data_IF_613547224519
#
_entry.id   IF_613547224519
#
_cell.length_a   1.000
_cell.length_b   1.000
_cell.length_c   1.000
_cell.angle_alpha   90.00
_cell.angle_beta   90.00
_cell.angle_gamma   90.00
#
_symmetry.space_group_name_H-M   'P 1'
#
loop_
_entity.id
_entity.type
_entity.pdbx_description
1 polymer ?
#
# COMPACT_ATOMS: atom_id res chain seq x y z
N UNK A 1 10.69 29.02 -23.49
CA UNK A 1 9.91 28.73 -22.22
C UNK A 1 8.65 27.53 -23.28
N UNK A 2 8.30 25.92 -22.69
CA UNK A 2 7.23 25.55 -22.92
C UNK A 2 5.74 26.17 -22.90
N UNK A 3 4.80 26.09 -23.62
CA UNK A 3 3.50 26.57 -23.54
C UNK A 3 2.33 25.81 -21.91
N UNK A 4 2.98 24.95 -21.94
CA UNK A 4 2.88 23.64 -20.65
C UNK A 4 2.81 24.88 -19.64
N UNK A 5 2.77 25.85 -19.50
CA UNK A 5 3.04 27.17 -18.05
C UNK A 5 1.77 27.89 -18.28
N UNK A 6 0.87 28.09 -19.45
CA UNK A 6 -0.27 29.00 -19.51
C UNK A 6 -1.81 29.01 -19.68
N UNK A 7 -1.81 27.94 -18.48
CA UNK A 7 -3.42 26.55 -18.37
C UNK A 7 -3.97 27.92 -16.83
N UNK A 8 -4.65 28.36 -17.54
CA UNK A 8 -5.96 29.07 -16.46
C UNK A 8 -6.59 28.55 -15.94
N UNK A 9 -7.18 28.96 -14.81
CA UNK A 9 -8.08 28.29 -13.86
C UNK A 9 -9.33 27.81 -14.77
N UNK A 10 -9.82 28.63 -15.45
CA UNK A 10 -11.05 27.36 -16.38
C UNK A 10 -10.40 26.44 -17.20
N UNK A 11 -9.10 26.24 -17.38
CA UNK A 11 -8.75 25.18 -18.09
C UNK A 11 -8.47 23.70 -16.69
N UNK A 12 -8.61 23.77 -15.89
CA UNK A 12 -8.74 22.56 -15.08
C UNK A 12 -9.89 21.92 -14.98
N UNK A 13 -10.81 21.88 -16.65
CA UNK A 13 -11.53 21.04 -17.03
C UNK A 13 -11.08 19.76 -16.54
N UNK A 14 -12.34 18.47 -16.08
CA UNK A 14 -11.74 17.43 -15.95
C UNK A 14 -11.41 16.71 -17.40
N UNK A 15 -12.53 17.20 -18.24
CA UNK A 15 -12.50 16.61 -19.91
C UNK A 15 -10.81 17.06 -20.51
N UNK A 16 -10.27 18.33 -20.10
CA UNK A 16 -9.10 18.74 -20.41
C UNK A 16 -7.93 17.77 -20.22
N UNK A 17 -8.03 17.79 -18.78
CA UNK A 17 -7.26 16.74 -17.92
C UNK A 17 -7.21 14.96 -18.47
N UNK A 18 -8.35 14.57 -18.54
CA UNK A 18 -8.38 13.49 -19.56
C UNK A 18 -7.90 13.36 -20.94
N UNK A 19 -8.11 14.71 -21.68
CA UNK A 19 -7.57 14.63 -22.96
C UNK A 19 -5.69 14.99 -22.90
N UNK A 20 -5.41 15.26 -22.17
CA UNK A 20 -4.18 15.57 -22.03
C UNK A 20 -3.51 14.15 -21.25
N UNK A 21 -4.06 13.22 -20.50
CA UNK A 21 -4.08 12.06 -20.15
C UNK A 21 -3.82 11.04 -21.41
N UNK A 22 -4.70 10.93 -22.00
CA UNK A 22 -4.76 10.07 -23.47
C UNK A 22 -3.55 10.60 -24.17
N UNK A 23 -2.88 11.87 -24.67
CA UNK A 23 -2.19 12.04 -25.65
C UNK A 23 -1.34 11.52 -25.47
N UNK A 24 -0.04 12.07 -26.75
CA UNK A 24 1.26 11.41 -26.77
C UNK A 24 2.20 12.23 -25.69
N UNK A 25 2.04 13.51 -25.05
CA UNK A 25 3.04 14.08 -24.63
C UNK A 25 3.38 13.29 -23.53
N UNK A 26 4.43 12.18 -22.94
CA UNK A 26 4.53 12.40 -21.36
C UNK A 26 4.47 13.64 -21.04
N UNK A 27 5.16 14.57 -21.06
CA UNK A 27 5.17 15.76 -19.65
C UNK A 27 3.78 16.15 -19.72
N UNK A 28 2.62 16.38 -20.87
CA UNK A 28 1.40 16.47 -19.93
C UNK A 28 0.55 15.57 -19.76
N UNK A 29 1.11 14.41 -19.83
CA UNK A 29 0.49 13.03 -18.96
C UNK A 29 0.96 13.58 -17.64
N UNK A 30 1.71 13.38 -17.32
CA UNK A 30 2.28 13.49 -15.98
C UNK A 30 1.87 14.39 -15.07
N UNK A 31 1.99 15.74 -15.73
CA UNK A 31 0.55 17.19 -15.77
C UNK A 31 -0.36 16.29 -15.08
N UNK A 32 -1.52 15.72 -16.02
CA UNK A 32 -2.63 15.19 -16.19
C UNK A 32 -2.82 14.51 -14.59
N UNK A 33 -2.35 13.59 -14.44
CA UNK A 33 -1.67 12.49 -13.31
C UNK A 33 -2.02 13.55 -12.20
N UNK A 34 -0.99 14.12 -11.65
CA UNK A 34 -0.96 15.27 -10.72
C UNK A 34 -2.20 15.47 -10.67
N UNK A 35 -2.60 16.34 -11.61
CA UNK A 35 -3.77 17.58 -11.27
C UNK A 35 -5.20 16.99 -11.14
N UNK A 36 -5.47 15.62 -11.71
CA UNK A 36 -6.16 14.33 -11.14
C UNK A 36 -6.43 13.78 -10.17
N UNK A 37 -4.79 13.79 -9.26
CA UNK A 37 -4.46 12.94 -7.86
C UNK A 37 -4.97 14.29 -7.10
N UNK A 38 -4.72 16.02 -7.38
CA UNK A 38 -4.88 16.76 -6.65
C UNK A 38 -5.93 17.26 -6.45
N UNK A 39 -7.26 17.42 -7.37
CA UNK A 39 -7.74 17.62 -7.65
C UNK A 39 -9.18 16.34 -7.04
N UNK A 40 -9.39 15.77 -6.66
CA UNK A 40 -9.86 14.59 -5.93
C UNK A 40 -10.51 14.67 -4.57
N UNK A 41 -10.73 16.41 -4.41
CA UNK A 41 -11.66 16.31 -3.15
C UNK A 41 -12.08 17.37 -3.76
N UNK A 42 -12.42 17.68 -5.09
CA UNK A 42 -13.04 18.88 -6.06
C UNK A 42 -14.48 18.50 -6.67
N UNK A 43 -15.42 19.26 -6.09
CA UNK A 43 -16.92 18.43 -6.80
C UNK A 43 -17.27 18.25 -7.70
N UNK A 44 -16.69 18.94 -9.02
CA UNK A 44 -17.15 17.90 -10.07
C UNK A 44 -15.96 16.77 -10.53
N UNK A 45 -15.36 16.39 -9.67
CA UNK A 45 -14.40 15.16 -9.78
C UNK A 45 -15.14 14.43 -8.77
N UNK A 46 -16.54 14.49 -7.85
CA UNK A 46 -17.52 13.57 -7.01
C UNK A 46 -18.39 13.45 -7.98
N UNK A 47 -18.56 14.00 -9.45
CA UNK A 47 -19.28 13.63 -10.66
C UNK A 47 -19.37 12.02 -11.21
N UNK A 48 -20.21 11.11 -10.80
CA UNK A 48 -19.93 9.97 -11.38
C UNK A 48 -19.26 10.11 -12.47
N UNK A 49 -20.14 10.60 -13.75
CA UNK A 49 -19.72 10.16 -15.02
C UNK A 49 -18.56 10.86 -15.48
N UNK A 50 -17.49 11.84 -14.65
CA UNK A 50 -16.11 12.52 -15.08
C UNK A 50 -15.47 11.26 -13.74
N UNK A 51 -15.90 10.67 -13.03
CA UNK A 51 -15.15 9.73 -12.88
C UNK A 51 -14.84 8.47 -13.75
N UNK A 52 -15.80 8.05 -14.24
CA UNK A 52 -15.89 6.82 -14.95
C UNK A 52 -15.29 7.26 -16.28
N UNK A 53 -15.40 8.54 -16.86
CA UNK A 53 -14.14 9.04 -18.16
C UNK A 53 -12.95 9.06 -17.65
N UNK A 54 -12.41 9.16 -16.80
CA UNK A 54 -11.43 9.21 -15.98
C UNK A 54 -10.57 8.16 -15.65
N UNK A 55 -11.16 6.96 -15.45
CA UNK A 55 -11.04 5.40 -15.14
C UNK A 55 -11.05 5.21 -16.14
N UNK A 56 -11.31 5.12 -17.18
CA UNK A 56 -11.66 4.52 -18.56
C UNK A 56 -10.29 5.17 -19.15
N UNK A 57 -10.42 6.25 -19.33
CA UNK A 57 -8.65 6.73 -20.10
C UNK A 57 -7.54 6.11 -19.54
N UNK A 58 -7.51 6.04 -18.17
CA UNK A 58 -6.47 5.36 -16.84
C UNK A 58 -6.29 3.88 -17.27
N UNK A 59 -7.64 3.11 -17.67
CA UNK A 59 -7.39 1.80 -17.89
C UNK A 59 -7.07 1.60 -19.45
N UNK A 60 -7.39 2.25 -20.37
CA UNK A 60 -7.18 2.40 -22.22
C UNK A 60 -5.61 2.80 -22.35
N UNK A 61 -5.17 3.63 -21.27
CA UNK A 61 -3.93 3.82 -20.95
C UNK A 61 -2.80 2.20 -21.16
N UNK A 62 -3.12 1.51 -19.62
CA UNK A 62 -2.54 0.51 -19.78
C UNK A 62 -3.03 -0.73 -20.39
N UNK A 63 -4.14 -0.90 -20.91
CA UNK A 63 -4.13 -1.75 -22.28
C UNK A 63 -3.01 -2.03 -23.27
N UNK A 64 -2.79 -0.40 -23.50
CA UNK A 64 -1.23 0.26 -24.33
C UNK A 64 -0.51 0.14 -24.03
N UNK A 65 0.38 -1.07 -23.09
CA UNK A 65 1.40 -1.54 -22.74
C UNK A 65 2.39 -0.99 -23.22
N UNK A 66 2.52 -1.85 -24.37
CA UNK A 66 3.27 -1.38 -25.35
C UNK A 66 3.92 -0.05 -26.35
N UNK A 67 2.93 0.61 -25.87
CA UNK A 67 2.98 2.48 -26.52
C UNK A 67 3.61 3.46 -25.44
N UNK A 68 3.56 2.95 -24.29
CA UNK A 68 3.53 4.04 -23.40
C UNK A 68 4.60 3.33 -22.36
N UNK A 69 5.32 4.15 -21.90
CA UNK A 69 6.45 3.95 -20.99
C UNK A 69 6.39 3.43 -19.69
N UNK A 70 6.81 2.09 -19.52
CA UNK A 70 6.50 1.67 -17.81
C UNK A 70 6.45 2.23 -16.95
N UNK A 71 7.39 3.54 -16.65
CA UNK A 71 7.07 4.20 -15.15
C UNK A 71 5.88 4.82 -15.29
N UNK A 72 4.80 5.57 -16.28
CA UNK A 72 4.06 6.25 -16.50
C UNK A 72 2.73 5.07 -16.46
N UNK A 73 2.45 3.86 -16.91
CA UNK A 73 2.04 3.11 -16.72
C UNK A 73 1.96 3.17 -15.27
N UNK A 74 3.22 2.68 -14.82
CA UNK A 74 3.35 2.45 -13.43
C UNK A 74 2.63 3.31 -12.48
N UNK A 75 2.76 4.89 -12.77
CA UNK A 75 1.92 6.39 -11.59
C UNK A 75 0.54 5.94 -12.34
N UNK A 76 0.05 6.07 -13.75
CA UNK A 76 -0.93 6.00 -13.78
C UNK A 76 -1.98 4.43 -12.95
N UNK A 77 -1.22 3.51 -12.89
CA UNK A 77 -1.77 2.09 -12.28
C UNK A 77 -1.94 2.67 -10.12
N UNK A 78 -0.87 4.10 -10.06
CA UNK A 78 -0.72 4.32 -8.85
C UNK A 78 -2.06 5.15 -8.31
N UNK A 79 -2.48 6.05 -9.61
CA UNK A 79 -3.47 6.71 -9.71
C UNK A 79 -4.96 6.09 -9.45
N UNK A 80 -4.92 4.96 -9.82
CA UNK A 80 -5.79 3.81 -9.70
C UNK A 80 -6.14 3.21 -8.21
N UNK A 81 -5.01 3.17 -7.84
CA UNK A 81 -4.50 2.58 -6.04
C UNK A 81 -5.02 3.42 -5.41
N UNK A 82 -4.90 4.49 -5.53
CA UNK A 82 -5.31 5.76 -4.57
C UNK A 82 -6.69 6.45 -4.98
N UNK A 83 -7.08 5.83 -6.09
CA UNK A 83 -9.09 6.32 -6.43
C UNK A 83 -9.45 4.79 -5.69
N UNK A 84 -9.21 3.62 -5.92
CA UNK A 84 -9.58 2.87 -5.33
C UNK A 84 -9.16 2.51 -3.82
N UNK A 85 -8.84 3.40 -3.30
CA UNK A 85 -8.83 3.27 -2.05
C UNK A 85 -9.63 3.99 -1.46
N UNK A 86 -10.49 4.65 -2.28
CA UNK A 86 -11.74 6.04 -1.09
C UNK A 86 -12.96 5.01 -0.90
N UNK A 87 -13.68 5.46 0.12
CA UNK A 87 -14.32 5.24 0.92
C UNK A 87 -16.01 5.12 -0.72
N UNK A 88 -16.29 6.48 -1.20
CA UNK A 88 -16.64 7.08 -2.06
C UNK A 88 -17.41 5.93 -3.43
N UNK A 89 -16.38 4.91 -3.44
CA UNK A 89 -16.71 3.99 -4.48
C UNK A 89 -17.71 2.75 -3.57
N UNK A 90 -17.64 2.46 -2.48
CA UNK A 90 -18.76 1.90 -2.22
C UNK A 90 -19.88 1.73 -2.72
N UNK A 91 -20.30 0.63 -3.96
CA UNK A 91 -21.04 0.87 -4.45
C UNK A 91 -21.29 1.38 -5.74
N UNK A 92 -20.31 1.58 -6.27
CA UNK A 92 -19.93 2.20 -7.78
C UNK A 92 -19.41 1.22 -8.55
N UNK A 93 -19.17 1.25 -9.95
CA UNK A 93 -18.85 0.21 -11.06
C UNK A 93 -17.32 -0.72 -10.44
N UNK A 94 -16.94 -1.02 -9.54
CA UNK A 94 -16.03 -1.94 -8.82
C UNK A 94 -15.91 -3.30 -9.61
N UNK A 95 -16.87 -3.92 -10.15
CA UNK A 95 -16.84 -5.45 -10.28
C UNK A 95 -16.79 -5.27 -11.62
N UNK A 96 -17.26 -4.47 -12.42
CA UNK A 96 -16.90 -4.37 -14.22
C UNK A 96 -15.71 -3.59 -14.37
N UNK A 97 -14.96 -2.85 -13.65
CA UNK A 97 -13.42 -2.38 -13.55
C UNK A 97 -12.43 -3.25 -12.79
N UNK A 98 -12.85 -4.47 -12.04
CA UNK A 98 -12.24 -5.49 -11.73
C UNK A 98 -11.64 -6.79 -12.98
N UNK A 99 -13.25 -6.50 -13.20
CA UNK A 99 -13.43 -7.46 -14.23
C UNK A 99 -12.76 -7.19 -16.06
N UNK A 100 -12.31 -5.94 -15.72
CA UNK A 100 -11.49 -5.28 -17.14
C UNK A 100 -10.13 -5.81 -16.34
N UNK A 101 -9.58 -5.48 -14.92
CA UNK A 101 -8.12 -5.43 -14.52
C UNK A 101 -7.91 -6.57 -14.87
N UNK A 102 -8.40 -7.95 -14.40
CA UNK A 102 -8.12 -9.11 -14.37
C UNK A 102 -7.00 -9.36 -14.94
N UNK A 103 -7.66 -9.55 -16.29
CA UNK A 103 -6.60 -10.04 -17.52
C UNK A 103 -5.68 -9.39 -17.82
N UNK A 104 -5.56 -8.12 -17.02
CA UNK A 104 -4.37 -7.30 -17.34
C UNK A 104 -3.51 -8.22 -16.41
N UNK A 105 -3.82 -7.74 -15.03
CA UNK A 105 -2.59 -8.64 -14.05
C UNK A 105 -1.74 -9.38 -14.51
N UNK A 106 -2.49 -10.30 -15.51
CA UNK A 106 -0.93 -11.36 -16.13
C UNK A 106 -0.14 -10.79 -16.89
N UNK A 107 0.16 -9.62 -17.35
CA UNK A 107 0.87 -8.94 -18.15
C UNK A 107 1.83 -8.46 -17.48
N UNK A 108 1.32 -8.00 -16.22
CA UNK A 108 2.31 -7.75 -15.37
C UNK A 108 3.13 -9.14 -14.70
N UNK A 109 2.89 -10.12 -15.16
CA UNK A 109 3.64 -11.30 -14.40
C UNK A 109 3.60 -12.61 -15.21
N UNK A 110 4.00 -12.21 -16.53
CA UNK A 110 4.45 -13.18 -17.32
C UNK A 110 4.46 -14.79 -16.54
N UNK A 111 4.29 -16.00 -16.93
CA UNK A 111 4.96 -16.88 -16.82
C UNK A 111 6.21 -17.50 -17.12
N UNK A 112 7.24 -17.75 -16.69
CA UNK A 112 7.99 -18.06 -16.93
C UNK A 112 8.64 -19.49 -18.48
N UNK A 113 8.92 -19.04 -19.42
CA UNK A 113 8.85 -20.30 -20.31
C UNK A 113 10.11 -21.44 -20.15
N UNK A 114 9.75 -22.50 -20.76
CA UNK A 114 10.79 -23.77 -20.23
C UNK A 114 12.15 -23.28 -20.86
N UNK A 115 13.24 -23.05 -19.98
CA UNK A 115 14.63 -22.92 -20.06
C UNK A 115 15.06 -21.09 -20.31
N UNK A 116 14.31 -20.26 -19.71
CA UNK A 116 14.70 -19.26 -19.43
C UNK A 116 15.91 -18.70 -18.24
N UNK A 117 16.80 -18.44 -18.97
CA UNK A 117 18.03 -18.39 -17.77
C UNK A 117 17.80 -17.06 -17.01
N UNK A 118 17.37 -16.33 -17.10
CA UNK A 118 17.09 -15.68 -16.11
C UNK A 118 17.26 -15.42 -14.66
N UNK A 119 17.79 -14.42 -13.66
CA UNK A 119 18.05 -14.86 -12.25
C UNK A 119 16.37 -14.64 -12.06
N UNK A 120 15.69 -15.70 -11.56
CA UNK A 120 14.27 -16.14 -11.07
C UNK A 120 13.83 -14.52 -10.06
N UNK A 121 14.46 -14.33 -9.19
CA UNK A 121 14.72 -12.87 -8.49
C UNK A 121 14.84 -11.45 -9.90
N UNK A 122 15.21 -11.48 -10.52
CA UNK A 122 14.98 -10.01 -11.33
C UNK A 122 13.81 -9.76 -12.88
N UNK A 123 13.31 -11.36 -12.81
CA UNK A 123 12.11 -11.67 -13.98
C UNK A 123 11.32 -10.40 -13.56
N UNK A 124 10.78 -10.16 -12.46
CA UNK A 124 9.41 -9.12 -12.76
C UNK A 124 9.46 -7.75 -11.85
N UNK A 125 8.99 -6.95 -12.58
CA UNK A 125 8.58 -5.33 -12.34
C UNK A 125 7.76 -5.56 -10.66
N UNK A 126 8.50 -6.09 -9.48
CA UNK A 126 7.90 -5.85 -8.34
C UNK A 126 7.75 -4.52 -7.94
N UNK A 127 7.73 -3.32 -8.25
CA UNK A 127 6.97 -2.18 -8.28
C UNK A 127 5.55 -2.11 -9.12
N UNK A 128 5.47 -2.17 -10.44
CA UNK A 128 4.21 -2.13 -11.04
C UNK A 128 3.54 -3.53 -10.69
N UNK A 129 3.88 -4.88 -10.39
CA UNK A 129 3.11 -5.75 -9.47
C UNK A 129 2.60 -5.53 -8.46
N UNK A 130 3.31 -4.86 -7.27
CA UNK A 130 2.74 -4.19 -6.14
C UNK A 130 1.52 -3.19 -6.63
N UNK A 131 1.67 -2.51 -7.60
CA UNK A 131 0.47 -1.26 -7.35
C UNK A 131 -0.55 -2.53 -8.02
N UNK A 132 -0.52 -3.43 -9.27
CA UNK A 132 -1.42 -3.78 -10.09
C UNK A 132 -2.45 -4.38 -9.18
N UNK A 133 -1.40 -5.61 -8.02
CA UNK A 133 -2.46 -6.27 -7.10
C UNK A 133 -2.68 -5.77 -6.13
N UNK A 134 -2.39 -4.41 -5.95
CA UNK A 134 -3.13 -3.33 -4.76
C UNK A 134 -4.62 -3.14 -5.66
N UNK A 135 -4.57 -2.65 -6.77
CA UNK A 135 -5.77 -2.66 -7.80
C UNK A 135 -6.70 -3.47 -7.64
N UNK A 136 -6.45 -4.54 -7.85
CA UNK A 136 -7.07 -5.95 -7.92
C UNK A 136 -7.76 -6.62 -6.03
N UNK A 137 -7.22 -5.96 -5.14
CA UNK A 137 -7.34 -6.18 -4.16
C UNK A 137 -8.16 -5.18 -3.17
N UNK A 138 -7.98 -4.06 -4.07
CA UNK A 138 -8.71 -2.46 -3.52
C UNK A 138 -10.53 -2.90 -4.20
N UNK A 139 -10.16 -2.91 -5.40
CA UNK A 139 -11.35 -3.30 -6.35
C UNK A 139 -12.19 -4.39 -5.61
N UNK A 140 -11.44 -5.48 -5.36
CA UNK A 140 -12.14 -6.65 -4.71
C UNK A 140 -13.15 -6.69 -3.34
N UNK A 141 -12.03 -5.55 -2.88
CA UNK A 141 -12.76 -4.99 -1.12
C UNK A 141 -14.15 -4.85 -1.49
N UNK A 142 -14.26 -4.05 -2.74
CA UNK A 142 -15.86 -3.50 -3.23
C UNK A 142 -16.96 -4.31 -3.42
N UNK A 143 -16.14 -5.35 -4.54
CA UNK A 143 -17.07 -6.16 -5.56
C UNK A 143 -16.38 -7.44 -5.17
N UNK A 144 -17.01 -7.68 -4.01
CA UNK A 144 -16.41 -9.06 -3.04
C UNK A 144 -16.93 -10.21 -4.24
N UNK A 145 -18.41 -10.19 -4.38
CA UNK A 145 -19.33 -11.00 -4.90
C UNK A 145 -18.22 -11.82 -6.64
N UNK A 146 -17.99 -10.18 -7.45
CA UNK A 146 -17.12 -10.51 -8.70
C UNK A 146 -15.81 -11.15 -8.28
N UNK A 147 -14.89 -10.52 -7.00
CA UNK A 147 -13.78 -10.99 -6.91
C UNK A 147 -13.79 -12.37 -6.60
N UNK A 148 -14.44 -13.25 -5.51
CA UNK A 148 -14.75 -14.59 -5.26
C UNK A 148 -14.70 -15.38 -6.66
N UNK A 149 -16.28 -14.64 -7.80
CA UNK A 149 -16.27 -15.21 -8.97
C UNK A 149 -14.68 -15.75 -9.74
N UNK A 150 -14.14 -14.55 -9.92
CA UNK A 150 -13.03 -14.04 -10.89
C UNK A 150 -11.51 -15.38 -9.79
N UNK A 151 -11.80 -14.81 -8.91
CA UNK A 151 -10.85 -16.32 -8.25
C UNK A 151 -11.53 -17.46 -7.71
N UNK A 152 -12.02 -18.05 -8.71
CA UNK A 152 -12.46 -19.32 -8.39
C UNK A 152 -13.41 -19.48 -6.45
N UNK A 153 -13.79 -18.55 -6.02
CA UNK A 153 -14.04 -18.62 -4.63
C UNK A 153 -15.90 -19.06 -4.21
N UNK A 154 -16.07 -20.69 -4.38
CA UNK A 154 -17.33 -21.23 -4.14
C UNK A 154 -18.29 -20.45 -3.53
N UNK A 155 -18.02 -19.78 -2.37
CA UNK A 155 -19.32 -18.95 -1.89
C UNK A 155 -19.91 -17.87 -3.10
N UNK A 156 -19.40 -17.74 -4.28
CA UNK A 156 -20.43 -17.07 -5.21
C UNK A 156 -20.99 -17.24 -6.19
N UNK A 157 -20.72 -18.96 -6.18
CA UNK A 157 -21.84 -19.87 -7.09
C UNK A 157 -23.44 -20.73 -6.52
N UNK A 158 -24.04 -20.94 -7.67
CA UNK A 158 -25.45 -21.36 -6.52
C UNK A 158 -25.39 -23.01 -5.96
N UNK A 159 -24.40 -23.35 -6.05
CA UNK A 159 -24.28 -25.01 -5.42
C UNK A 159 -24.33 -26.04 -6.90
N UNK A 160 -24.31 -25.44 -7.24
CA UNK A 160 -24.74 -26.49 -8.87
C UNK A 160 -23.18 -27.16 -9.37
N UNK A 161 -23.46 -28.69 -9.29
CA UNK A 161 -22.06 -29.41 -9.51
C UNK A 161 -20.99 -28.67 -10.95
N UNK A 162 -21.76 -27.99 -11.78
CA UNK A 162 -20.68 -28.20 -13.03
C UNK A 162 -20.35 -26.39 -12.55
N UNK A 163 -20.96 -25.74 -11.99
CA UNK A 163 -20.99 -23.55 -11.52
C UNK A 163 -19.32 -24.44 -10.46
N UNK A 164 -19.38 -25.47 -9.37
CA UNK A 164 -18.43 -25.82 -8.47
C UNK A 164 -17.08 -26.11 -9.59
N UNK A 165 -17.04 -27.44 -10.29
CA UNK A 165 -15.93 -27.26 -11.26
C UNK A 165 -15.88 -26.35 -12.13
N UNK A 166 -16.31 -25.16 -12.07
CA UNK A 166 -16.19 -24.47 -12.90
C UNK A 166 -14.79 -23.09 -12.11
N UNK A 167 -15.37 -23.40 -10.68
CA UNK A 167 -14.73 -22.46 -9.79
C UNK A 167 -13.58 -23.03 -9.17
N UNK A 168 -13.38 -24.64 -8.94
CA UNK A 168 -12.23 -25.33 -8.90
C UNK A 168 -11.15 -24.88 -9.88
N UNK A 169 -11.58 -25.08 -11.04
CA UNK A 169 -10.69 -24.86 -12.16
C UNK A 169 -10.30 -23.61 -12.04
N UNK A 170 -11.05 -22.32 -12.35
CA UNK A 170 -10.29 -20.94 -12.35
C UNK A 170 -9.85 -20.98 -11.18
N UNK A 171 -9.94 -21.37 -9.64
CA UNK A 171 -9.09 -21.08 -8.79
C UNK A 171 -7.76 -21.77 -8.42
N UNK A 172 -7.78 -23.16 -9.45
CA UNK A 172 -6.56 -23.83 -9.95
C UNK A 172 -5.89 -23.24 -10.48
N UNK A 173 -6.07 -22.41 -12.02
CA UNK A 173 -5.19 -21.82 -12.86
C UNK A 173 -4.85 -20.86 -11.76
N UNK A 174 -5.34 -19.99 -10.97
CA UNK A 174 -4.90 -18.84 -10.78
C UNK A 174 -3.56 -18.89 -10.10
N UNK A 175 -3.64 -20.03 -8.85
CA UNK A 175 -3.05 -20.66 -8.12
C UNK A 175 -1.72 -20.73 -8.60
N UNK A 176 -1.82 -21.91 -10.16
CA UNK A 176 -0.50 -22.24 -10.96
C UNK A 176 -0.40 -20.64 -11.49
N UNK A 177 -0.67 -19.82 -11.80
CA UNK A 177 -0.25 -18.60 -12.14
C UNK A 177 0.62 -17.62 -11.00
N UNK A 178 -0.16 -17.98 -10.03
CA UNK A 178 0.62 -17.19 -8.81
C UNK A 178 1.71 -17.62 -7.90
N UNK A 179 1.54 -19.18 -7.69
CA UNK A 179 1.70 -19.53 -6.84
C UNK A 179 4.26 -19.34 -7.09
N UNK A 180 4.15 -19.51 -8.49
CA UNK A 180 5.77 -18.98 -9.32
C UNK A 180 6.18 -17.72 -9.01
N UNK A 181 5.35 -16.92 -8.86
CA UNK A 181 5.19 -15.29 -8.57
C UNK A 181 5.61 -15.20 -6.87
N UNK A 182 4.82 -16.25 -6.41
CA UNK A 182 5.33 -15.94 -4.37
C UNK A 182 6.57 -16.77 -4.05
N UNK A 183 7.07 -17.96 -4.93
CA UNK A 183 7.84 -18.55 -4.34
C UNK A 183 9.34 -18.08 -5.13
N UNK A 184 8.78 -17.06 -6.02
CA UNK A 184 10.24 -16.35 -6.38
C UNK A 184 10.65 -15.02 -5.62
N UNK A 185 9.46 -14.19 -4.93
CA UNK A 185 9.09 -13.23 -4.53
C UNK A 185 9.73 -13.63 -2.75
N UNK A 186 9.68 -15.08 -2.20
CA UNK A 186 10.37 -15.47 -1.03
C UNK A 186 11.84 -15.25 -1.23
N UNK A 187 12.81 -15.76 -2.50
CA UNK A 187 13.57 -16.32 -3.22
C UNK A 187 14.20 -14.65 -2.69
N UNK A 188 14.20 -13.83 -3.55
CA UNK A 188 14.14 -12.19 -3.87
C UNK A 188 14.54 -11.51 -2.84
N UNK A 189 13.53 -12.01 -1.24
CA UNK A 189 13.49 -11.25 -0.07
C UNK A 189 15.21 -11.93 0.93
N UNK A 190 15.38 -12.61 0.51
CA UNK A 190 16.30 -13.64 1.52
C UNK A 190 17.36 -12.84 0.49
N UNK A 191 17.66 -12.77 -1.40
CA UNK A 191 18.67 -12.02 -1.57
C UNK A 191 18.83 -10.80 -0.85
N UNK A 192 17.43 -10.14 -0.97
CA UNK A 192 17.47 -8.54 -0.51
C UNK A 192 18.36 -8.36 0.66
N UNK A 193 17.57 -9.46 1.84
CA UNK A 193 18.38 -9.52 3.07
C UNK A 193 19.81 -9.55 3.26
N UNK A 194 20.44 -10.22 2.40
CA UNK A 194 21.70 -10.86 2.45
C UNK A 194 22.14 -9.31 1.78
N UNK A 195 21.49 -8.38 0.42
CA UNK A 195 22.47 -7.42 0.58
C UNK A 195 22.79 -6.40 1.23
N UNK A 196 21.10 -5.62 1.92
CA UNK A 196 20.90 -5.01 3.11
C UNK A 196 22.06 -5.48 4.51
N UNK A 197 22.48 -6.79 4.64
CA UNK A 197 23.47 -6.96 5.36
C UNK A 197 24.81 -6.33 5.31
N UNK A 198 25.34 -6.72 3.95
CA UNK A 198 26.24 -5.87 3.03
C UNK A 198 26.41 -4.56 3.24
N UNK A 199 25.08 -3.73 2.83
CA UNK A 199 25.04 -2.05 2.89
C UNK A 199 25.16 -1.54 4.70
N UNK A 200 24.71 -2.42 5.39
CA UNK A 200 24.36 -2.07 6.48
C UNK A 200 26.18 -2.06 7.42
N UNK A 201 27.04 -3.07 6.86
CA UNK A 201 28.52 -3.51 7.49
C UNK A 201 29.33 -2.22 6.87
N UNK A 202 29.27 -1.91 5.55
CA UNK A 202 29.40 -0.91 5.11
C UNK A 202 29.02 0.52 5.47
N UNK A 203 28.05 0.93 5.55
CA UNK A 203 27.76 2.18 6.29
C UNK A 203 28.49 2.36 7.50
N UNK A 204 28.35 0.87 8.66
CA UNK A 204 28.80 1.37 9.94
C UNK A 204 30.68 1.47 9.29
N UNK A 205 31.56 0.87 8.84
CA UNK A 205 33.05 1.00 8.34
C UNK A 205 32.98 2.76 8.03
N UNK A 206 31.99 3.04 7.22
CA UNK A 206 32.11 4.29 6.54
C UNK A 206 31.83 5.24 7.91
N UNK A 207 30.65 5.48 8.59
CA UNK A 207 30.76 5.99 9.55
C UNK A 207 31.50 6.03 10.72
N UNK A 208 32.26 4.80 10.82
CA UNK A 208 33.18 4.69 12.09
C UNK A 208 34.75 5.29 11.66
N UNK A 209 34.98 5.43 9.96
CA UNK A 209 36.17 6.21 9.44
C UNK A 209 35.65 7.67 9.64
N UNK A 210 34.65 8.02 9.60
CA UNK A 210 34.04 9.46 9.39
C UNK A 210 34.36 9.97 11.10
N UNK A 211 33.85 8.89 11.67
CA UNK A 211 33.82 9.15 13.68
C UNK A 211 35.44 10.14 13.50
N UNK A 212 36.51 8.82 13.04
CA UNK A 212 37.63 8.61 13.77
C UNK A 212 38.56 10.01 12.86
N UNK A 213 37.94 10.78 11.72
CA UNK A 213 38.22 11.41 10.77
C UNK A 213 38.17 13.06 11.76
N UNK A 214 36.88 12.80 12.40
CA UNK A 214 36.58 13.90 12.76
C UNK A 214 37.77 14.38 14.26
N UNK A 215 37.76 12.68 15.25
CA UNK A 215 38.88 13.22 16.05
C UNK A 215 39.80 13.31 15.92
N UNK A 216 40.67 13.07 15.04
CA UNK A 216 41.91 13.87 14.08
C UNK A 216 41.91 15.22 14.27
N UNK A 217 40.75 15.30 13.08
CA UNK A 217 40.74 16.59 13.00
C UNK A 217 40.30 17.84 13.66
N UNK A 218 39.86 17.49 14.63
CA UNK A 218 39.26 18.12 16.18
C UNK A 218 40.98 18.14 17.20
N UNK A 219 41.87 17.49 17.03
CA UNK A 219 42.90 17.28 17.75
C UNK A 219 43.84 18.19 17.25
N UNK A 220 43.97 17.95 15.70
CA UNK A 220 44.59 19.09 14.60
C UNK A 220 44.39 20.69 14.78
N UNK A 221 43.41 20.92 15.56
CA UNK A 221 42.33 22.18 15.56
C UNK A 221 41.99 22.88 13.85
N UNK A 222 42.14 21.99 12.54
CA UNK A 222 41.76 21.65 11.73
C UNK A 222 39.97 22.06 11.73
N UNK A 223 38.93 22.08 10.70
CA UNK A 223 37.73 22.37 10.28
C UNK A 223 37.00 20.96 10.30
N UNK A 224 35.86 20.58 11.01
CA UNK A 224 35.43 19.36 10.96
C UNK A 224 35.13 18.82 9.35
N UNK A 225 35.78 17.66 9.02
CA UNK A 225 35.24 17.17 7.83
C UNK A 225 34.13 17.07 7.48
N UNK A 226 33.90 16.91 6.19
CA UNK A 226 32.37 16.56 5.52
C UNK A 226 32.09 15.55 5.58
N UNK A 227 30.78 14.97 6.03
CA UNK A 227 30.92 13.48 5.30
C UNK A 227 31.04 12.75 4.33
N UNK A 228 31.55 12.06 4.31
CA UNK A 228 31.96 11.08 3.10
C UNK A 228 30.56 11.19 2.18
N UNK A 229 30.99 11.26 1.21
CA UNK A 229 29.93 10.87 -0.21
C UNK A 229 29.93 9.63 -0.23
N UNK A 230 30.49 8.58 -0.10
CA UNK A 230 30.16 7.41 0.10
C UNK A 230 28.98 6.38 0.84
N UNK A 231 29.13 7.56 1.89
CA UNK A 231 27.95 7.49 3.43
C UNK A 231 26.58 7.65 2.81
N UNK A 232 26.88 8.89 1.99
CA UNK A 232 25.40 9.03 1.45
C UNK A 232 24.76 8.50 0.20
N UNK A 233 25.91 7.86 -0.44
CA UNK A 233 25.40 6.50 -1.02
C UNK A 233 24.94 5.53 -0.91
N UNK A 234 25.91 4.79 -0.18
CA UNK A 234 25.36 3.62 1.18
C UNK A 234 23.76 3.79 1.65
N UNK A 235 23.55 5.18 2.16
CA UNK A 235 22.46 5.01 2.31
C UNK A 235 21.38 5.41 1.60
N UNK A 236 21.46 6.01 0.27
CA UNK A 236 20.49 5.84 -0.53
C UNK A 236 20.36 4.37 -1.40
N UNK A 237 21.25 3.39 -1.18
CA UNK A 237 21.93 2.14 -1.65
C UNK A 237 20.62 1.24 -0.50
N UNK A 238 20.82 1.78 0.50
CA UNK A 238 19.92 0.90 1.74
C UNK A 238 18.47 1.35 1.60
N UNK A 239 18.14 2.48 1.38
CA UNK A 239 16.77 2.87 0.74
C UNK A 239 16.04 2.27 0.09
N UNK A 240 16.69 2.34 -1.28
CA UNK A 240 16.15 1.55 -2.23
C UNK A 240 16.21 0.17 -2.02
N UNK A 241 17.18 -0.84 -1.13
CA UNK A 241 16.64 -2.26 -0.65
C UNK A 241 15.91 -2.37 -0.07
N UNK A 242 15.40 -1.02 0.96
CA UNK A 242 14.55 -1.30 2.00
C UNK A 242 12.73 -1.11 1.28
N UNK A 243 13.22 -0.24 0.24
CA UNK A 243 11.68 -0.25 -0.47
C UNK A 243 11.29 -1.50 -0.95
N UNK A 244 12.33 -1.52 -1.96
CA UNK A 244 12.87 -3.14 -2.52
C UNK A 244 11.91 -4.12 -1.88
N UNK A 245 12.36 -4.59 -0.52
CA UNK A 245 12.09 -5.45 0.22
C UNK A 245 10.51 -5.74 0.37
N UNK A 246 10.12 -3.99 0.48
CA UNK A 246 8.49 -3.48 1.04
C UNK A 246 7.91 -3.82 0.39
N UNK A 247 8.06 -3.49 -1.67
CA UNK A 247 7.27 -4.09 -2.67
C UNK A 247 6.93 -5.39 -2.45
N UNK A 248 7.86 -6.31 -2.58
CA UNK A 248 7.99 -7.84 -2.99
C UNK A 248 7.41 -8.06 -1.65
N UNK A 249 7.95 -7.73 -0.25
CA UNK A 249 6.91 -8.44 0.85
C UNK A 249 5.37 -7.97 0.99
N UNK A 250 4.83 -6.76 0.13
CA UNK A 250 3.45 -6.24 -0.33
C UNK A 250 3.04 -7.68 -1.64
N UNK A 251 3.73 -7.71 -2.37
CA UNK A 251 3.25 -8.46 -3.52
C UNK A 251 3.10 -9.47 -2.53
N UNK A 252 3.66 -10.60 -2.14
CA UNK A 252 3.42 -11.85 -1.29
C UNK A 252 2.57 -11.98 -0.16
N UNK A 253 2.11 -10.61 0.27
CA UNK A 253 1.19 -10.53 1.30
C UNK A 253 -0.83 -10.05 0.48
N UNK A 254 -0.58 -10.21 -1.00
CA UNK A 254 -1.18 -9.21 -1.60
C UNK A 254 -1.80 -10.78 -2.16
N UNK A 255 -0.58 -11.23 -2.68
CA UNK A 255 -0.85 -12.61 -3.50
C UNK A 255 -1.24 -13.55 -2.81
N UNK A 256 -0.87 -13.91 -1.31
CA UNK A 256 -1.87 -14.67 -0.47
C UNK A 256 -3.00 -14.13 0.07
N UNK A 257 -3.72 -12.89 -0.25
CA UNK A 257 -4.71 -12.55 -0.18
C UNK A 257 -5.79 -12.91 -0.92
N UNK A 258 -5.55 -12.88 -2.59
CA UNK A 258 -6.12 -13.13 -3.51
C UNK A 258 -6.20 -14.58 -3.37
N UNK A 259 -5.11 -15.90 -3.06
CA UNK A 259 -5.24 -17.05 -3.61
C UNK A 259 -5.94 -17.78 -2.31
N UNK A 260 -6.33 -16.95 -1.31
CA UNK A 260 -6.77 -17.52 0.39
C UNK A 260 -6.12 -18.23 0.82
N UNK A 261 -6.20 -19.17 1.96
CA UNK A 261 -5.44 -19.93 3.13
C UNK A 261 -6.41 -21.06 2.50
N UNK A 262 -5.45 -22.24 3.18
CA UNK A 262 -5.82 -23.77 3.88
C UNK A 262 -7.22 -23.23 5.57
N UNK A 263 -6.81 -21.98 6.32
CA UNK A 263 -8.33 -21.66 6.90
C UNK A 263 -9.59 -20.95 6.84
N UNK A 264 -9.34 -20.35 5.13
CA UNK A 264 -10.40 -19.54 4.65
C UNK A 264 -10.30 -19.74 2.79
N UNK A 265 -11.07 -20.85 2.47
CA UNK A 265 -11.30 -20.94 1.37
C UNK A 265 -12.13 -19.92 0.11
N UNK A 266 -11.19 -19.18 0.23
CA UNK A 266 -11.88 -17.99 -0.95
C UNK A 266 -10.45 -16.80 -0.68
N UNK A 267 -10.97 -15.83 -1.50
CA UNK A 267 -9.81 -14.67 -1.44
C UNK A 267 -9.99 -13.62 -0.37
N UNK A 268 -9.06 -13.09 -0.02
CA UNK A 268 -9.27 -12.26 1.60
C UNK A 268 -9.05 -10.87 1.45
N UNK A 269 -9.98 -10.19 1.62
CA UNK A 269 -9.91 -8.63 1.86
C UNK A 269 -9.26 -8.78 3.09
N UNK A 270 -8.45 -7.71 3.04
CA UNK A 270 -7.33 -7.56 4.39
C UNK A 270 -7.75 -6.24 4.83
N UNK A 271 -8.20 -5.72 5.90
CA UNK A 271 -8.02 -4.67 6.61
C UNK A 271 -7.19 -3.69 6.98
N UNK A 272 -6.00 -4.64 7.08
CA UNK A 272 -4.81 -4.52 8.07
C UNK A 272 -3.83 -4.55 6.88
N UNK A 273 -3.62 -4.41 5.16
CA UNK A 273 -2.89 -4.12 4.69
C UNK A 273 -1.30 -3.29 4.82
N UNK A 274 -0.67 -3.64 4.51
CA UNK A 274 0.49 -2.65 5.05
C UNK A 274 0.65 -1.55 3.98
N UNK A 275 1.20 -0.10 3.93
CA UNK A 275 1.08 0.80 3.36
C UNK A 275 1.60 0.78 2.08
N UNK A 276 1.43 1.01 0.51
CA UNK A 276 1.85 0.75 -0.61
C UNK A 276 3.69 1.09 -0.51
N UNK A 277 4.55 0.29 -1.03
CA UNK A 277 6.01 0.89 -0.97
C UNK A 277 6.45 2.25 -1.30
N UNK A 278 6.11 3.17 -2.45
CA UNK A 278 5.95 4.22 -2.68
C UNK A 278 5.31 5.21 -2.16
N UNK A 279 4.72 4.83 -1.09
CA UNK A 279 3.92 5.59 0.15
C UNK A 279 5.27 5.55 1.23
N UNK A 280 5.82 6.42 1.20
CA UNK A 280 6.94 7.31 2.59
C UNK A 280 6.09 6.66 3.70
N UNK A 281 6.32 6.20 4.71
CA UNK A 281 5.80 5.90 6.31
C UNK A 281 5.85 7.66 6.49
N UNK A 282 4.78 8.17 6.64
CA UNK A 282 4.49 9.46 7.24
C UNK A 282 5.69 9.77 8.49
N UNK A 283 6.89 10.61 8.33
CA UNK A 283 7.58 11.09 9.48
C UNK A 283 6.66 10.87 10.40
N UNK A 284 7.15 9.93 11.42
CA UNK A 284 6.29 9.94 12.63
C UNK A 284 6.37 11.22 13.30
N UNK A 285 5.37 11.74 13.24
CA UNK A 285 4.79 12.80 14.00
C UNK A 285 5.71 13.14 15.21
N UNK A 286 6.60 13.64 15.81
CA UNK A 286 7.82 14.04 16.48
C UNK A 286 6.99 13.96 17.84
N UNK A 287 6.84 12.55 18.81
CA UNK A 287 5.93 12.62 19.78
C UNK A 287 5.58 14.13 20.42
N UNK A 288 4.52 14.31 20.34
CA UNK A 288 4.12 15.20 21.10
C UNK A 288 4.84 16.07 22.35
N UNK A 289 6.22 16.69 22.44
CA UNK A 289 6.94 16.38 23.60
C UNK A 289 5.41 17.41 24.75
N UNK A 290 5.23 16.51 25.51
CA UNK A 290 4.70 16.89 27.05
C UNK A 290 5.64 18.23 27.06
N UNK A 291 4.96 19.33 26.77
CA UNK A 291 5.54 20.43 27.64
C UNK A 291 5.18 19.98 29.38
N UNK A 292 6.10 20.30 30.10
CA UNK A 292 6.32 19.44 31.45
C UNK A 292 5.87 21.09 31.84
N UNK A 293 4.18 21.05 32.44
CA UNK A 293 4.07 21.79 33.28
C UNK A 293 4.37 22.11 34.31
N UNK A 294 5.10 22.80 34.89
CA UNK A 294 6.12 23.09 35.96
C UNK A 294 4.90 23.42 36.91
N UNK A 295 4.40 22.68 37.71
CA UNK A 295 3.22 22.44 38.86
C UNK A 295 4.34 23.35 39.48
N UNK A 296 3.52 24.52 39.78
CA UNK A 296 4.12 25.98 40.70
C UNK A 296 3.73 25.33 42.19
N UNK A 297 5.33 25.35 42.84
CA UNK A 297 4.77 24.85 44.40
C UNK A 297 3.59 25.90 45.06
N UNK A 298 2.58 25.16 45.54
CA UNK A 298 1.66 25.54 46.27
C UNK A 298 1.94 24.91 47.57
N UNK A 299 2.45 25.77 48.46
CA UNK A 299 3.50 25.28 50.02
C UNK A 299 1.31 24.81 50.79
N UNK A 300 1.29 24.06 51.37
CA UNK A 300 0.16 23.38 52.30
C UNK A 300 -0.02 24.68 53.32
N UNK A 301 -1.36 25.46 53.12
CA UNK A 301 -1.83 26.25 54.17
C UNK A 301 -2.11 25.58 55.19
N UNK A 302 -1.94 25.03 56.25
CA UNK A 302 -2.37 24.53 57.89
C UNK A 302 -3.72 25.30 58.33
N UNK A 303 -4.59 25.35 58.55
CA UNK A 303 -5.54 25.91 59.45
C UNK A 303 -6.84 24.67 59.68
N UNK A 304 -7.14 25.34 61.45
CA UNK A 304 -7.49 23.85 61.79
C UNK A 304 -8.91 24.13 62.59
N UNK A 305 -9.76 23.17 63.36
CA UNK A 305 -11.28 23.62 63.62
C UNK A 305 -12.04 22.76 62.62
N UNK A 306 -12.44 21.70 62.85
CA UNK A 306 -12.94 20.93 63.77
C UNK A 306 -14.68 21.89 64.26
N UNK A 307 -15.55 21.05 64.51
CA UNK A 307 -16.18 19.70 64.78
C UNK A 307 -16.98 19.53 63.66
N UNK A 308 -18.17 18.87 63.65
CA UNK A 308 -18.74 17.35 64.24
C UNK A 308 -19.12 16.64 63.43
N UNK A 309 -20.16 15.55 63.74
CA UNK A 309 -20.92 14.48 63.59
C UNK A 309 -21.95 14.30 63.02
N UNK A 310 -22.67 13.31 62.69
CA UNK A 310 -22.59 11.85 62.19
C UNK A 310 -23.24 11.31 61.25
N UNK A 311 -22.69 9.96 60.95
CA UNK A 311 -23.57 9.42 60.04
C UNK A 311 -24.89 8.38 60.00
N UNK A 312 -24.81 7.71 59.09
CA UNK A 312 -26.04 6.43 58.31
C UNK A 312 -25.41 6.19 56.23
N UNK A 313 -24.87 5.21 56.41
CA UNK A 313 -25.36 3.92 56.73
C UNK A 313 -26.29 3.26 55.75
N UNK A 314 -25.55 1.64 55.25
CA UNK A 314 -26.40 1.17 54.60
C UNK A 314 -28.04 1.26 54.15
N UNK A 315 -27.77 0.77 52.47
CA UNK A 315 -27.45 -0.24 51.85
C UNK A 315 -28.33 -0.79 51.09
N UNK A 316 -28.07 -1.24 49.51
CA UNK A 316 -28.66 -2.55 49.07
C UNK A 316 -27.90 -3.52 48.22
N UNK A 317 -27.65 -4.64 48.06
CA UNK A 317 -27.04 -5.37 47.32
C UNK A 317 -28.02 -5.79 46.03
N UNK A 318 -28.02 -5.69 45.41
CA UNK A 318 -29.06 -6.40 44.38
C UNK A 318 -28.32 -7.52 43.33
N UNK A 319 -27.83 -8.88 43.77
CA UNK A 319 -27.25 -9.82 42.82
C UNK A 319 -28.49 -10.14 41.97
N UNK A 320 -27.92 -10.25 40.17
CA UNK A 320 -28.93 -11.51 39.83
C UNK A 320 -28.26 -12.46 38.88
N UNK A 321 -27.37 -13.99 39.41
CA UNK A 321 -27.68 -14.96 39.00
C UNK A 321 -28.71 -15.59 38.61
N UNK A 322 -28.73 -16.16 37.39
CA UNK A 322 -29.42 -16.78 36.76
C UNK A 322 -29.15 -17.23 35.16
N UNK A 323 -28.31 -18.76 35.34
CA UNK A 323 -29.02 -19.33 35.10
C UNK A 323 -29.22 -19.95 33.96
N UNK A 324 -29.09 -20.55 32.77
CA UNK A 324 -29.59 -21.85 31.92
C UNK A 324 -28.28 -22.13 31.05
N UNK A 325 -27.45 -23.00 31.24
CA UNK A 325 -26.39 -23.68 30.53
C UNK A 325 -27.56 -24.35 29.52
N UNK A 326 -27.79 -24.80 28.33
CA UNK A 326 -27.80 -25.93 27.20
C UNK A 326 -26.65 -26.73 27.13
N UNK A 327 -26.39 -28.23 26.97
CA UNK A 327 -25.15 -28.76 27.39
C UNK A 327 -25.04 -29.81 25.84
N UNK A 328 -23.91 -29.38 25.14
CA UNK A 328 -23.56 -30.79 24.69
C UNK A 328 -23.96 -32.02 24.40
N UNK A 329 -23.72 -32.23 22.93
CA UNK A 329 -24.44 -33.42 22.33
C UNK A 329 -24.49 -33.01 20.93
N UNK A 330 -23.50 -33.35 19.60
CA UNK A 330 -22.46 -34.56 19.93
C UNK A 330 -21.48 -33.46 19.16
#
# INVERSE_FOLDING_TARGET
MSELFQISEDQNSIDKLIELLTGDDSSARGFALNMLTTMRDHPDFKKADQMDRCISAAFDLIEKDEEVPTNEITDVMRFLVEFAARRELDGYRSGPMLERFFPILKSFAPIPEEGDETSTAQRYNWKQLEVALFIVHLLGAKAVSTFNTLCGGSESFSGQPGEMEEAEKQAAELKAWMQPIVDTAVEYIEQIQLAGKKFQAQARVAAAQYDLDKIIAAEAGEEEPAPPAELEEIKKKKEAMDQARSAVSNVIALANAILGSEKHKGPRVYRDLKKPSWRKPFPAMMPRQKKEEKKGDKKPVKRAGAQAQTPKAEGEKKARAGKRGRGKKE
#
